data_IF_089517826119
#
_entry.id   IF_089517826119
#
_cell.length_a   1.000
_cell.length_b   1.000
_cell.length_c   1.000
_cell.angle_alpha   90.00
_cell.angle_beta   90.00
_cell.angle_gamma   90.00
#
_symmetry.space_group_name_H-M   'P 1'
#
loop_
_entity.id
_entity.type
_entity.pdbx_description
1 polymer ?
#
# COMPACT_ATOMS: atom_id res chain seq x y z
N UNK A 1 2.44 -23.31 -24.23
CA UNK A 1 2.14 -22.81 -23.28
C UNK A 1 3.07 -21.69 -22.91
N UNK A 2 2.51 -20.65 -22.29
CA UNK A 2 3.51 -19.20 -22.48
C UNK A 2 3.60 -19.56 -20.71
N UNK A 3 4.39 -19.36 -20.14
CA UNK A 3 4.96 -19.59 -18.67
C UNK A 3 4.94 -18.34 -18.02
N UNK A 4 3.99 -17.83 -18.62
CA UNK A 4 3.50 -16.09 -17.98
C UNK A 4 3.30 -15.68 -16.71
N UNK A 5 3.05 -16.76 -15.54
CA UNK A 5 2.99 -16.02 -14.46
C UNK A 5 4.83 -16.92 -13.62
N UNK A 6 5.48 -17.70 -13.98
CA UNK A 6 6.86 -17.45 -13.51
C UNK A 6 7.88 -16.12 -14.42
N UNK A 7 7.23 -16.28 -15.53
CA UNK A 7 8.34 -14.59 -15.95
C UNK A 7 7.71 -13.70 -15.85
N UNK A 8 6.59 -13.10 -14.87
CA UNK A 8 5.68 -11.96 -14.03
C UNK A 8 6.46 -12.23 -12.94
N UNK A 9 6.90 -13.08 -12.17
CA UNK A 9 7.21 -12.94 -10.93
C UNK A 9 8.73 -12.87 -11.19
N UNK A 10 9.69 -13.64 -12.04
CA UNK A 10 11.09 -13.24 -12.40
C UNK A 10 11.24 -11.12 -12.44
N UNK A 11 10.48 -10.99 -13.36
CA UNK A 11 10.47 -9.89 -13.42
C UNK A 11 10.09 -8.97 -12.33
N UNK A 12 9.09 -9.21 -11.57
CA UNK A 12 8.69 -7.91 -10.31
C UNK A 12 10.09 -8.56 -9.19
N UNK A 13 10.64 -9.60 -9.16
CA UNK A 13 11.94 -9.86 -8.71
C UNK A 13 13.05 -9.18 -9.05
N UNK A 14 13.48 -9.04 -10.25
CA UNK A 14 14.48 -7.61 -10.95
C UNK A 14 14.33 -6.97 -10.81
N UNK A 15 12.69 -6.59 -10.57
CA UNK A 15 12.62 -4.70 -10.59
C UNK A 15 12.63 -4.41 -9.35
N UNK A 16 12.35 -5.29 -7.92
CA UNK A 16 12.32 -4.86 -6.95
C UNK A 16 13.68 -5.46 -6.09
N UNK A 17 14.62 -6.22 -6.60
CA UNK A 17 15.73 -6.77 -5.90
C UNK A 17 17.01 -5.04 -5.00
N UNK A 18 16.62 -4.56 -6.14
CA UNK A 18 18.15 -3.56 -5.83
C UNK A 18 17.29 -2.47 -4.54
N UNK A 19 15.54 -2.13 -4.12
CA UNK A 19 15.18 -1.91 -3.06
C UNK A 19 14.70 -2.93 -1.78
N UNK A 20 15.18 -4.05 -2.07
CA UNK A 20 14.39 -4.82 -1.17
C UNK A 20 14.58 -4.86 -0.14
N UNK A 21 15.91 -4.34 0.84
CA UNK A 21 15.80 -3.95 2.21
C UNK A 21 14.93 -3.02 2.47
N UNK A 22 14.56 -1.80 1.44
CA UNK A 22 13.67 -1.06 1.93
C UNK A 22 11.78 -0.91 2.21
N UNK A 23 11.61 -2.41 1.80
CA UNK A 23 10.55 -2.92 1.16
C UNK A 23 10.00 -3.50 2.91
N UNK A 24 8.90 -2.77 3.08
CA UNK A 24 8.59 -3.26 4.44
C UNK A 24 7.63 -4.63 4.89
N UNK A 25 6.95 -5.24 3.99
CA UNK A 25 6.24 -6.25 3.53
C UNK A 25 5.64 -6.36 2.17
N UNK A 26 4.68 -7.49 1.91
CA UNK A 26 3.93 -8.09 0.70
C UNK A 26 2.99 -8.54 0.62
N UNK A 27 1.77 -7.62 0.00
CA UNK A 27 0.17 -8.14 0.51
C UNK A 27 0.24 -9.08 -0.73
N UNK A 28 -0.88 -9.96 0.23
CA UNK A 28 -1.50 -10.97 -0.78
C UNK A 28 -2.41 -10.40 -1.77
N UNK A 29 -2.61 -10.71 -2.92
CA UNK A 29 -3.57 -9.62 -4.06
C UNK A 29 -4.32 -11.15 -4.11
N UNK A 30 -5.76 -10.44 -4.90
CA UNK A 30 -7.00 -11.57 -5.19
C UNK A 30 -6.18 -12.60 -6.63
N UNK A 31 -5.80 -12.44 -7.16
CA UNK A 31 -4.81 -12.94 -8.38
C UNK A 31 -4.36 -13.87 -7.90
N UNK A 32 -3.19 -13.58 -6.78
CA UNK A 32 -2.27 -14.53 -6.27
C UNK A 32 -3.20 -15.76 -5.14
N UNK A 33 -4.15 -15.23 -4.47
CA UNK A 33 -4.72 -16.41 -3.92
C UNK A 33 -5.73 -17.18 -4.71
N UNK A 34 -6.17 -16.53 -5.87
CA UNK A 34 -6.76 -17.47 -7.12
C UNK A 34 -5.95 -18.33 -7.28
N UNK A 35 -4.81 -18.04 -7.66
CA UNK A 35 -3.75 -19.06 -8.22
C UNK A 35 -3.53 -20.43 -7.20
N UNK A 36 -2.84 -19.69 -5.80
CA UNK A 36 -3.21 -20.59 -4.71
C UNK A 36 -3.98 -21.59 -4.76
N UNK A 37 -5.64 -21.43 -4.56
CA UNK A 37 -6.57 -22.04 -4.13
C UNK A 37 -6.76 -22.62 -5.27
N UNK A 38 -6.74 -22.67 -6.31
CA UNK A 38 -6.77 -23.38 -7.67
C UNK A 38 -5.50 -23.77 -8.58
N UNK A 39 -4.76 -23.67 -7.93
CA UNK A 39 -3.60 -24.61 -8.38
C UNK A 39 -2.73 -25.14 -7.71
N UNK A 40 -2.96 -24.92 -6.48
CA UNK A 40 -2.23 -25.38 -5.25
C UNK A 40 -0.88 -24.55 -5.13
N UNK A 41 -0.59 -23.42 -6.10
CA UNK A 41 0.85 -22.74 -6.59
C UNK A 41 0.60 -21.52 -5.50
N UNK A 42 1.58 -20.65 -5.02
CA UNK A 42 1.31 -19.73 -3.56
C UNK A 42 2.59 -18.77 -4.68
N UNK A 43 2.23 -17.90 -5.85
CA UNK A 43 2.99 -17.06 -6.71
C UNK A 43 3.95 -15.92 -5.24
N UNK A 44 3.18 -15.38 -4.44
CA UNK A 44 3.75 -15.16 -3.52
C UNK A 44 5.46 -15.09 -2.60
N UNK A 45 4.74 -16.63 -1.88
CA UNK A 45 5.97 -17.90 -1.51
C UNK A 45 6.80 -17.47 -2.33
N UNK A 46 6.79 -17.76 -3.53
CA UNK A 46 7.76 -18.43 -4.47
C UNK A 46 8.95 -16.91 -5.04
N UNK A 47 7.97 -15.76 -4.93
CA UNK A 47 8.70 -14.53 -5.27
C UNK A 47 9.63 -13.92 -3.89
N UNK A 48 8.66 -13.89 -2.43
CA UNK A 48 9.18 -13.57 -1.39
C UNK A 48 10.83 -14.45 -0.65
N UNK A 49 11.06 -16.10 -1.31
CA UNK A 49 12.13 -16.65 -1.49
C UNK A 49 12.79 -16.13 -2.13
N UNK A 50 12.65 -15.82 -3.86
CA UNK A 50 13.40 -15.98 -4.70
C UNK A 50 14.35 -13.98 -4.43
N UNK A 51 13.54 -13.28 -3.66
CA UNK A 51 14.14 -12.12 -3.22
C UNK A 51 15.32 -12.69 -1.86
N UNK A 52 15.33 -13.86 -1.58
CA UNK A 52 16.07 -13.95 -0.08
C UNK A 52 15.66 -12.69 0.93
N UNK A 53 14.48 -13.20 1.60
CA UNK A 53 13.86 -12.11 2.21
C UNK A 53 13.12 -12.84 3.35
N UNK A 54 14.43 -13.91 4.62
CA UNK A 54 13.94 -14.34 5.59
C UNK A 54 13.56 -12.58 6.76
N UNK A 55 13.71 -11.32 6.28
CA UNK A 55 13.30 -10.39 7.18
C UNK A 55 12.05 -9.57 6.87
N UNK A 56 11.62 -9.94 5.34
CA UNK A 56 10.30 -9.24 5.17
C UNK A 56 8.93 -9.81 5.35
N UNK A 57 7.76 -9.69 5.84
CA UNK A 57 7.08 -10.55 5.91
C UNK A 57 5.78 -10.26 4.75
N UNK A 58 5.32 -11.75 4.35
CA UNK A 58 3.85 -11.76 4.12
C UNK A 58 3.10 -11.24 4.44
N UNK A 59 2.67 -9.69 4.31
CA UNK A 59 1.04 -9.21 4.94
C UNK A 59 -0.46 -9.99 4.80
N UNK A 60 -0.06 -10.87 3.61
CA UNK A 60 -1.59 -11.45 3.05
C UNK A 60 -2.44 -10.27 2.76
N UNK A 61 -3.86 -9.98 3.46
CA UNK A 61 -4.83 -9.38 3.05
C UNK A 61 -4.91 -7.87 3.79
N UNK A 62 -4.50 -7.56 4.90
CA UNK A 62 -4.27 -6.34 5.57
C UNK A 62 -2.93 -6.54 7.19
N UNK A 63 -1.97 -5.12 6.98
CA UNK A 63 -1.76 -5.10 7.88
C UNK A 63 -1.58 -3.85 8.78
N UNK A 64 -0.73 -4.21 9.86
CA UNK A 64 -0.66 -2.66 10.76
C UNK A 64 0.84 -2.21 10.41
N UNK A 65 1.52 -1.65 10.31
CA UNK A 65 2.92 -1.35 10.52
C UNK A 65 3.28 0.17 11.20
N UNK A 66 4.09 -0.19 11.87
CA UNK A 66 4.87 0.77 13.07
C UNK A 66 6.31 1.11 12.41
N UNK A 67 6.28 2.58 11.75
CA UNK A 67 7.61 3.02 11.63
C UNK A 67 8.23 4.09 12.85
N UNK A 68 8.82 3.69 13.44
CA UNK A 68 9.46 4.06 14.66
C UNK A 68 10.54 4.79 14.02
N UNK A 69 11.01 6.46 14.96
CA UNK A 69 11.87 7.07 14.40
C UNK A 69 12.95 7.42 15.41
N UNK A 70 14.06 7.00 15.79
CA UNK A 70 14.51 6.96 17.27
C UNK A 70 15.53 7.91 16.80
N UNK A 71 15.75 9.50 17.73
CA UNK A 71 16.39 10.38 17.71
C UNK A 71 17.46 10.11 18.85
N UNK A 72 18.87 10.23 17.60
CA UNK A 72 20.13 9.65 19.09
C UNK A 72 20.04 10.91 19.38
N UNK A 73 20.25 11.27 21.32
CA UNK A 73 20.46 12.23 21.92
C UNK A 73 21.51 11.25 23.46
N UNK A 74 22.47 12.31 23.97
CA UNK A 74 22.68 11.29 25.03
C UNK A 74 21.48 11.78 26.64
N UNK A 75 20.26 11.41 26.01
CA UNK A 75 19.39 10.80 27.10
C UNK A 75 19.13 9.74 27.14
N UNK A 76 18.72 8.91 28.89
CA UNK A 76 18.20 7.71 28.81
C UNK A 76 17.91 6.96 27.93
N UNK A 77 16.35 7.91 27.39
CA UNK A 77 15.53 7.35 27.13
C UNK A 77 15.72 8.44 25.78
N UNK A 78 16.27 7.91 24.19
CA UNK A 78 16.09 9.00 23.03
C UNK A 78 14.45 9.11 22.63
N UNK A 79 14.67 10.65 22.67
CA UNK A 79 13.22 10.80 21.89
C UNK A 79 12.73 10.36 20.39
N UNK A 80 11.44 9.53 20.39
CA UNK A 80 10.97 9.12 19.37
C UNK A 80 9.52 8.97 18.85
N UNK A 81 9.55 8.91 17.14
CA UNK A 81 8.30 9.76 16.86
C UNK A 81 7.75 8.46 16.00
N UNK A 82 6.72 8.29 15.85
CA UNK A 82 5.97 7.06 15.64
C UNK A 82 5.00 7.49 14.29
N UNK A 83 4.85 6.57 13.29
CA UNK A 83 4.09 6.67 12.10
C UNK A 83 2.86 5.07 12.08
N UNK A 84 2.04 5.39 12.48
CA UNK A 84 1.15 4.32 12.35
C UNK A 84 0.84 4.05 10.63
N UNK A 85 0.81 2.80 9.80
CA UNK A 85 0.31 2.68 8.66
C UNK A 85 -0.67 1.55 8.71
N UNK A 86 -2.19 1.82 8.06
CA UNK A 86 -2.90 0.53 7.62
C UNK A 86 -2.77 0.45 6.09
N UNK A 87 -2.25 -0.61 5.83
CA UNK A 87 -2.46 -1.05 4.57
C UNK A 87 -3.44 -2.37 4.62
N UNK A 88 -3.80 -2.58 3.42
CA UNK A 88 -5.13 -3.40 2.84
C UNK A 88 -5.02 -3.36 1.25
N UNK A 89 -4.58 -5.09 0.58
CA UNK A 89 -4.90 -4.98 -0.65
C UNK A 89 -6.33 -4.35 -1.23
N UNK A 90 -7.04 -4.26 -0.15
CA UNK A 90 -8.63 -3.98 -0.15
C UNK A 90 -9.29 -4.43 -1.15
N UNK A 91 -10.54 -4.25 -1.41
CA UNK A 91 -12.04 -4.79 -2.09
C UNK A 91 -12.69 -3.04 -1.96
N UNK A 92 -12.92 -2.90 -3.50
CA UNK A 92 -13.99 -1.54 -3.86
C UNK A 92 -14.30 -1.86 -5.12
N UNK A 93 -15.48 -1.51 -4.94
CA UNK A 93 -16.33 -1.63 -6.36
C UNK A 93 -16.54 0.40 -6.92
N UNK A 94 -17.18 0.11 -7.71
CA UNK A 94 -17.43 1.45 -8.82
C UNK A 94 -16.90 1.61 -9.50
N UNK A 95 -16.86 2.46 -10.21
CA UNK A 95 -16.00 2.84 -11.50
C UNK A 95 -15.20 4.46 -10.80
N UNK A 96 -16.04 5.26 -10.50
CA UNK A 96 -15.47 6.63 -10.46
C UNK A 96 -14.29 6.64 -9.08
N UNK A 97 -13.67 7.44 -8.49
CA UNK A 97 -13.06 7.79 -7.34
C UNK A 97 -13.64 8.54 -6.05
N UNK A 98 -14.88 8.54 -6.46
CA UNK A 98 -15.83 8.90 -4.88
C UNK A 98 -15.60 7.52 -4.26
N UNK A 99 -16.24 6.36 -4.90
CA UNK A 99 -16.35 5.39 -4.24
C UNK A 99 -15.10 4.76 -3.68
N UNK A 100 -13.95 5.13 -3.67
CA UNK A 100 -12.68 4.83 -3.57
C UNK A 100 -12.29 5.57 -2.16
N UNK A 101 -12.11 7.02 -2.14
CA UNK A 101 -12.38 7.66 -1.24
C UNK A 101 -12.79 7.57 0.34
N UNK A 102 -14.46 7.39 -0.66
CA UNK A 102 -15.83 6.54 0.67
C UNK A 102 -15.23 5.68 1.62
N UNK A 103 -14.48 4.58 0.64
CA UNK A 103 -13.97 3.28 1.41
C UNK A 103 -12.75 3.44 2.15
N UNK A 104 -11.92 4.51 1.97
CA UNK A 104 -10.86 4.81 2.02
C UNK A 104 -11.08 5.69 4.04
N UNK A 105 -12.05 6.79 3.60
CA UNK A 105 -13.10 6.91 4.57
C UNK A 105 -13.51 6.18 5.89
N UNK A 106 -14.14 4.96 5.30
CA UNK A 106 -14.17 3.94 6.38
C UNK A 106 -13.56 3.19 6.92
N UNK A 107 -12.67 3.23 5.96
CA UNK A 107 -10.91 2.21 6.51
C UNK A 107 -10.16 3.41 7.94
N UNK A 108 -10.62 4.63 7.69
CA UNK A 108 -10.06 5.60 8.80
C UNK A 108 -10.68 6.00 10.05
N UNK A 109 -12.54 5.27 9.60
CA UNK A 109 -12.81 5.69 11.11
C UNK A 109 -13.17 4.02 12.21
N UNK A 110 -12.98 3.11 11.15
CA UNK A 110 -12.37 1.88 11.92
C UNK A 110 -11.35 1.61 12.34
N UNK A 111 -10.17 2.28 11.31
CA UNK A 111 -9.13 1.36 11.79
C UNK A 111 -8.09 2.81 12.78
N UNK A 112 -7.40 2.78 13.79
CA UNK A 112 -6.49 3.41 14.24
C UNK A 112 -5.03 3.41 13.85
N UNK A 113 -4.56 4.24 12.47
CA UNK A 113 -3.19 5.26 11.81
C UNK A 113 -3.38 6.18 11.47
N UNK A 114 -2.42 6.80 11.32
CA UNK A 114 -1.69 7.72 10.83
C UNK A 114 -1.94 7.96 8.87
N UNK A 115 -1.54 6.76 8.57
CA UNK A 115 -1.14 6.60 7.05
C UNK A 115 -2.49 5.29 6.69
N UNK A 116 -3.34 5.65 5.58
CA UNK A 116 -4.22 4.55 5.19
C UNK A 116 -3.83 4.15 4.05
N UNK A 117 -3.31 2.77 3.38
CA UNK A 117 -3.03 2.51 2.21
C UNK A 117 -4.25 1.25 1.61
N UNK A 118 -4.78 1.45 0.62
CA UNK A 118 -5.49 0.56 -0.05
C UNK A 118 -5.34 0.60 -1.92
N UNK A 119 -5.00 -0.46 -1.81
CA UNK A 119 -4.74 -1.16 -3.21
C UNK A 119 -5.54 -1.69 -4.20
N UNK A 120 -5.62 -2.04 -5.40
CA UNK A 120 -6.89 -3.04 -5.95
C UNK A 120 -7.50 -2.31 -7.40
N UNK A 121 -7.59 -0.92 -6.96
CA UNK A 121 -8.35 -0.14 -7.73
C UNK A 121 -7.75 0.54 -9.49
N UNK A 122 -6.77 0.22 -9.75
CA UNK A 122 -5.59 0.85 -10.55
C UNK A 122 -5.63 2.47 -10.77
N UNK A 123 -6.14 2.99 -9.60
CA UNK A 123 -5.86 4.56 -9.69
C UNK A 123 -5.02 5.03 -8.89
N UNK A 124 -4.37 6.46 -8.64
CA UNK A 124 -3.79 7.26 -7.83
C UNK A 124 -5.17 7.96 -7.36
N UNK A 125 -4.97 7.84 -5.95
CA UNK A 125 -6.05 8.75 -5.38
C UNK A 125 -5.44 9.40 -3.67
N UNK A 126 -4.82 10.40 -3.38
CA UNK A 126 -4.78 10.83 -2.18
C UNK A 126 -5.89 11.97 -1.67
N UNK A 127 -5.83 11.94 -0.50
CA UNK A 127 -6.87 12.67 0.69
C UNK A 127 -6.00 13.01 1.84
N UNK A 128 -5.86 14.18 2.45
CA UNK A 128 -5.33 14.52 3.66
C UNK A 128 -6.18 15.03 4.61
N UNK A 129 -6.51 14.29 6.06
CA UNK A 129 -7.88 14.67 6.69
C UNK A 129 -7.20 15.33 7.99
N UNK A 130 -8.06 15.91 8.99
CA UNK A 130 -7.75 16.10 9.64
C UNK A 130 -8.58 15.64 11.11
N UNK A 131 -8.34 14.58 11.91
CA UNK A 131 -9.38 14.26 13.34
C UNK A 131 -8.47 14.41 14.42
N UNK A 132 -9.70 14.89 15.25
CA UNK A 132 -9.77 15.68 16.62
C UNK A 132 -9.46 14.15 17.63
N UNK A 133 -8.40 14.14 18.75
CA UNK A 133 -8.32 13.06 19.48
C UNK A 133 -7.88 13.61 20.79
N UNK A 134 -8.27 13.35 22.14
CA UNK A 134 -8.36 13.61 23.29
C UNK A 134 -7.32 12.75 24.23
N UNK A 135 -5.57 13.40 24.20
CA UNK A 135 -4.35 12.92 25.62
C UNK A 135 -4.77 12.29 26.77
N UNK A 136 -3.80 11.81 27.35
CA UNK A 136 -4.20 11.12 28.32
C UNK A 136 -4.20 12.56 29.75
N UNK A 137 -4.00 13.44 29.17
CA UNK A 137 -3.96 14.77 30.13
C UNK A 137 -5.41 15.87 29.87
N UNK A 138 -6.60 14.99 29.17
CA UNK A 138 -7.50 15.84 28.80
C UNK A 138 -7.61 17.03 27.79
N UNK A 139 -6.40 17.10 27.05
CA UNK A 139 -6.20 18.28 26.14
C UNK A 139 -6.62 17.53 24.62
N UNK A 140 -7.49 18.54 23.96
CA UNK A 140 -7.72 18.55 22.42
C UNK A 140 -6.75 18.47 21.72
N UNK A 141 -6.78 17.21 20.96
CA UNK A 141 -5.13 17.51 19.96
C UNK A 141 -5.76 16.80 18.77
N UNK A 142 -5.31 17.23 17.64
CA UNK A 142 -5.33 17.47 16.47
C UNK A 142 -4.48 16.31 15.59
N UNK A 143 -4.65 15.53 15.39
CA UNK A 143 -3.82 14.65 14.12
C UNK A 143 -4.10 14.67 12.91
N UNK A 144 -3.19 14.48 11.89
CA UNK A 144 -3.25 14.89 10.52
C UNK A 144 -3.29 13.56 10.11
N UNK A 145 -4.52 13.04 9.29
CA UNK A 145 -4.33 11.31 8.62
C UNK A 145 -4.09 11.51 6.97
N UNK A 146 -3.38 10.17 6.30
CA UNK A 146 -3.49 10.39 4.85
C UNK A 146 -3.97 9.16 4.56
N UNK A 147 -4.83 9.19 3.83
CA UNK A 147 -5.38 8.66 2.62
C UNK A 147 -4.85 8.31 1.68
N UNK A 148 -4.46 6.64 1.11
CA UNK A 148 -3.86 7.08 -0.58
C UNK A 148 -4.47 6.13 -1.30
N UNK A 149 -4.69 5.71 -2.55
CA UNK A 149 -5.24 4.63 -3.42
C UNK A 149 -3.57 4.53 -3.64
N UNK A 150 -3.40 3.29 -4.00
CA UNK A 150 -1.88 3.42 -3.77
C UNK A 150 -1.73 3.36 -5.44
N UNK A 151 -2.16 3.38 -6.58
CA UNK A 151 -2.01 3.00 -7.93
C UNK A 151 -2.16 1.59 -8.40
N UNK A 152 -1.35 1.61 -9.99
CA UNK A 152 -1.15 0.45 -10.24
C UNK A 152 0.28 0.77 -11.73
N UNK A 153 0.75 -0.46 -11.95
CA UNK A 153 1.15 -0.60 -13.05
C UNK A 153 0.86 -1.21 -14.28
N UNK A 154 -1.01 -1.32 -14.63
CA UNK A 154 -1.37 -1.56 -15.45
C UNK A 154 -1.82 -0.58 -16.53
N UNK A 155 -1.18 -1.00 -17.80
CA UNK A 155 -1.49 0.19 -18.36
C UNK A 155 -2.40 -0.44 -19.46
N UNK A 156 -3.95 0.30 -19.01
CA UNK A 156 -5.30 -0.48 -19.37
C UNK A 156 -5.56 -0.08 -20.62
N UNK A 157 -5.08 0.61 -21.68
CA UNK A 157 -5.02 0.69 -23.32
C UNK A 157 -3.89 0.48 -23.95
N UNK A 158 -3.58 -0.52 -25.11
CA UNK A 158 -2.27 -0.34 -25.38
C UNK A 158 -2.99 -0.79 -27.23
N UNK A 159 -2.19 0.04 -28.34
CA UNK A 159 -2.47 -0.24 -29.10
C UNK A 159 -2.09 -1.40 -30.07
N UNK A 160 -3.11 -1.89 -31.04
CA UNK A 160 -3.15 -3.09 -31.18
C UNK A 160 -3.10 -4.47 -30.15
N UNK A 161 -3.20 -4.22 -28.87
CA UNK A 161 -3.84 -5.12 -28.04
C UNK A 161 -4.97 -5.16 -27.13
N UNK A 162 -5.86 -5.69 -27.54
CA UNK A 162 -6.88 -5.64 -26.53
C UNK A 162 -6.84 -6.56 -24.85
N UNK A 163 -7.47 -5.93 -24.20
CA UNK A 163 -7.72 -6.13 -22.39
C UNK A 163 -9.11 -5.74 -21.96
N UNK A 164 -8.67 -6.40 -20.36
CA UNK A 164 -10.04 -6.77 -19.40
C UNK A 164 -10.47 -4.84 -19.82
N UNK A 165 -9.33 -4.15 -19.43
CA UNK A 165 -10.07 -2.37 -19.10
C UNK A 165 -10.61 -2.07 -20.80
N UNK A 166 -10.45 -2.73 -21.85
CA UNK A 166 -11.04 -1.99 -23.46
C UNK A 166 -12.42 -2.98 -23.12
N UNK A 167 -12.68 -4.32 -22.94
CA UNK A 167 -13.74 -5.23 -22.37
C UNK A 167 -14.49 -4.52 -21.67
N UNK A 168 -14.55 -3.83 -20.92
CA UNK A 168 -15.47 -3.26 -19.95
C UNK A 168 -15.67 -2.09 -19.59
N UNK A 169 -14.81 -1.15 -20.77
CA UNK A 169 -14.72 0.45 -21.19
C UNK A 169 -14.54 0.90 -19.67
N UNK A 170 -13.00 0.83 -18.86
CA UNK A 170 -12.29 1.21 -18.07
C UNK A 170 -12.29 2.41 -18.23
N UNK A 171 -11.90 3.25 -17.49
CA UNK A 171 -11.02 4.65 -18.10
C UNK A 171 -9.39 4.17 -17.89
N UNK A 172 -8.98 5.19 -18.85
CA UNK A 172 -7.23 4.59 -18.88
C UNK A 172 -6.55 4.97 -17.57
N UNK A 173 -5.87 4.48 -17.27
CA UNK A 173 -5.50 3.99 -15.83
C UNK A 173 -4.27 5.00 -15.95
N UNK A 174 -3.88 5.94 -14.64
CA UNK A 174 -2.39 6.59 -14.82
C UNK A 174 -1.28 5.57 -13.89
N UNK A 175 -0.51 4.91 -14.86
CA UNK A 175 0.45 4.48 -13.73
C UNK A 175 1.55 4.92 -12.90
N UNK A 176 2.10 3.98 -12.04
CA UNK A 176 2.91 4.50 -11.10
C UNK A 176 1.95 4.15 -9.50
N UNK A 177 2.92 5.31 -8.74
CA UNK A 177 2.97 4.58 -6.99
C UNK A 177 2.62 6.50 -6.25
N UNK A 178 1.75 6.12 -4.93
CA UNK A 178 1.91 7.21 -4.53
C UNK A 178 3.03 7.58 -3.72
N UNK A 179 3.79 8.67 -3.22
CA UNK A 179 4.85 9.18 -2.62
C UNK A 179 4.23 9.73 -0.99
N UNK A 180 4.93 9.05 -0.19
CA UNK A 180 4.27 9.36 1.11
C UNK A 180 5.55 10.04 1.93
N UNK A 181 5.48 11.36 1.99
CA UNK A 181 6.71 12.23 2.89
C UNK A 181 6.80 12.37 4.18
N UNK A 182 7.53 11.20 5.30
CA UNK A 182 7.19 11.18 6.82
C UNK A 182 8.25 12.60 7.40
N UNK A 183 8.02 13.63 7.99
CA UNK A 183 9.15 14.43 8.68
C UNK A 183 9.32 14.37 9.98
N UNK A 184 9.54 13.41 10.69
CA UNK A 184 9.80 13.23 12.50
C UNK A 184 9.77 14.02 13.49
N UNK A 185 10.89 14.91 12.63
CA UNK A 185 11.50 16.50 13.44
C UNK A 185 10.29 17.00 13.39
N UNK A 186 9.73 17.58 12.48
CA UNK A 186 8.78 18.36 12.46
C UNK A 186 6.87 17.94 12.60
N UNK A 187 6.84 16.72 13.11
CA UNK A 187 5.85 15.56 13.23
C UNK A 187 4.92 16.12 12.29
N UNK A 188 5.25 16.38 10.64
CA UNK A 188 4.58 16.33 9.74
C UNK A 188 4.45 14.79 8.89
N UNK A 189 3.71 15.12 7.51
CA UNK A 189 3.16 14.44 7.05
C UNK A 189 2.39 14.98 5.81
N UNK A 190 3.37 14.45 4.50
CA UNK A 190 2.86 15.02 2.97
C UNK A 190 2.64 13.83 2.51
N UNK A 191 1.31 13.98 0.98
CA UNK A 191 1.27 12.86 0.50
C UNK A 191 1.72 13.78 -0.97
N UNK A 192 1.93 12.90 -2.18
CA UNK A 192 1.84 13.32 -3.53
C UNK A 192 1.36 12.62 -4.48
N UNK A 193 0.52 12.37 -5.20
CA UNK A 193 0.26 11.50 -6.24
C UNK A 193 1.59 11.49 -7.59
#
# INVERSE_FOLDING_TARGET
MDNLVPMQMHKVVEILKPIKDKCLGLHEGNHERKIRLKYHYDPMYEVWKAFDLPSIPILKDAAITRLQFVFKCNAKIPPSYTYDIFSVHGNVGGRKGGAKLNRLEDMCANFQADIYLMAHSHIKLTESKSQLYVDKKMNLKRAKKVLAVTGCFLNGYTEGYGGYCEQWMLSPTMTGVVKISLRPFQRDLHVSE
#
